data_IF_031952881979
#
_entry.id   IF_031952881979
#
_cell.length_a   1.000
_cell.length_b   1.000
_cell.length_c   1.000
_cell.angle_alpha   90.00
_cell.angle_beta   90.00
_cell.angle_gamma   90.00
#
_symmetry.space_group_name_H-M   'P 1'
#
loop_
_entity.id
_entity.type
_entity.pdbx_description
1 polymer ?
#
# COMPACT_ATOMS: atom_id res chain seq x y z
N UNK A 1 13.73 26.34 -6.18
CA UNK A 1 13.24 25.05 -6.68
C UNK A 1 12.89 24.39 -5.17
N UNK A 2 11.08 23.89 -5.67
CA UNK A 2 10.54 23.32 -4.47
C UNK A 2 11.24 22.01 -4.10
N UNK A 3 11.43 21.64 -3.59
CA UNK A 3 12.59 19.52 -3.11
C UNK A 3 10.80 19.02 -3.73
N UNK A 4 10.78 17.84 -4.23
CA UNK A 4 9.72 17.12 -4.03
C UNK A 4 9.34 16.78 -2.90
N UNK A 5 8.19 17.02 -2.62
CA UNK A 5 7.63 16.75 -0.95
C UNK A 5 7.78 14.98 -0.80
N UNK A 6 8.59 15.00 -0.26
CA UNK A 6 9.28 13.69 -0.37
C UNK A 6 7.61 12.60 0.86
N UNK A 7 7.63 13.76 1.92
CA UNK A 7 6.50 13.05 2.76
C UNK A 7 5.61 13.60 2.82
N UNK A 8 4.24 13.20 2.94
CA UNK A 8 3.06 13.96 3.66
C UNK A 8 2.30 13.65 4.67
N UNK A 9 2.46 14.25 5.36
CA UNK A 9 1.14 14.27 7.17
C UNK A 9 0.40 14.85 6.91
N UNK A 10 -0.71 14.78 6.89
CA UNK A 10 -2.39 15.32 6.65
C UNK A 10 -3.23 14.56 7.81
N UNK A 11 -3.56 16.19 8.78
CA UNK A 11 -4.49 15.56 9.94
C UNK A 11 -5.75 16.33 9.66
N UNK A 12 -6.84 15.85 9.79
CA UNK A 12 -8.01 16.60 10.17
C UNK A 12 -7.75 17.91 9.00
N UNK A 13 -7.42 17.75 7.60
CA UNK A 13 -7.81 18.53 7.03
C UNK A 13 -9.05 18.24 5.84
N UNK A 14 -9.53 19.42 5.27
CA UNK A 14 -10.32 18.66 3.82
C UNK A 14 -8.76 19.02 2.80
N UNK A 15 -9.11 17.24 2.56
CA UNK A 15 -7.62 16.64 1.60
C UNK A 15 -8.21 16.43 0.12
N UNK A 16 -9.15 16.64 -0.57
CA UNK A 16 -9.88 16.86 -1.46
C UNK A 16 -8.98 18.17 -2.79
N UNK A 17 -8.90 18.88 -2.28
CA UNK A 17 -8.03 20.51 -2.89
C UNK A 17 -6.60 19.64 -3.35
N UNK A 18 -6.33 19.27 -1.53
CA UNK A 18 -4.57 19.05 -1.56
C UNK A 18 -4.77 18.01 -2.91
N UNK A 19 -4.77 16.81 -2.36
CA UNK A 19 -4.81 15.65 -3.28
C UNK A 19 -4.50 15.62 -4.81
N UNK A 20 -5.82 16.35 -5.65
CA UNK A 20 -6.06 16.78 -6.59
C UNK A 20 -4.89 17.41 -7.31
N UNK A 21 -4.11 18.56 -6.31
CA UNK A 21 -3.38 19.56 -6.69
C UNK A 21 -2.02 19.01 -6.76
N UNK A 22 -1.98 18.29 -5.62
CA UNK A 22 -0.56 17.41 -5.71
C UNK A 22 0.55 16.78 -6.42
N UNK A 23 1.97 17.16 -6.28
CA UNK A 23 2.57 16.23 -7.26
C UNK A 23 2.85 14.98 -7.17
N UNK A 24 3.81 13.95 -7.76
CA UNK A 24 4.03 12.51 -7.11
C UNK A 24 4.33 12.66 -5.44
N UNK A 25 3.91 11.72 -4.55
CA UNK A 25 4.07 11.19 -3.69
C UNK A 25 4.52 9.90 -3.08
N UNK A 26 5.91 10.19 -2.35
CA UNK A 26 6.62 9.32 -2.20
C UNK A 26 6.19 9.00 -0.58
N UNK A 27 5.78 9.19 0.22
CA UNK A 27 5.29 8.97 1.49
C UNK A 27 4.09 9.71 2.09
N UNK A 28 2.78 8.99 2.61
CA UNK A 28 1.51 9.69 2.85
C UNK A 28 0.99 9.05 3.88
N UNK A 29 1.10 9.93 4.98
CA UNK A 29 0.20 9.61 6.36
C UNK A 29 -1.41 10.59 6.18
N UNK A 30 -2.26 9.96 5.77
CA UNK A 30 -3.57 10.31 6.38
C UNK A 30 -4.07 10.28 7.51
N UNK A 31 -5.00 11.10 7.77
CA UNK A 31 -5.62 10.74 9.03
C UNK A 31 -7.25 11.96 9.18
N UNK A 32 -7.78 11.53 8.86
CA UNK A 32 -9.18 12.97 8.62
C UNK A 32 -10.75 12.19 8.55
N UNK A 33 -11.28 12.92 7.55
CA UNK A 33 -12.49 12.45 7.14
C UNK A 33 -12.80 11.47 6.16
N UNK A 34 -13.91 10.66 5.26
CA UNK A 34 -13.87 9.75 4.76
C UNK A 34 -13.75 10.07 3.71
N UNK A 35 -12.86 10.17 2.94
CA UNK A 35 -11.85 10.22 1.39
C UNK A 35 -13.09 10.03 0.58
N UNK A 36 -13.48 10.78 -0.73
CA UNK A 36 -14.49 10.42 -1.66
C UNK A 36 -13.94 9.44 -2.41
N UNK A 37 -14.29 8.34 -3.01
CA UNK A 37 -13.41 7.19 -4.02
C UNK A 37 -12.41 7.96 -5.17
N UNK A 38 -12.82 9.13 -5.55
CA UNK A 38 -12.28 9.99 -6.45
C UNK A 38 -10.83 10.58 -6.18
N UNK A 39 -11.21 11.09 -4.84
CA UNK A 39 -9.93 11.71 -3.85
C UNK A 39 -8.92 10.61 -3.98
N UNK A 40 -9.04 9.46 -3.16
CA UNK A 40 -8.24 8.51 -2.93
C UNK A 40 -7.98 7.62 -3.99
N UNK A 41 -8.51 6.98 -5.15
CA UNK A 41 -7.84 7.16 -6.62
C UNK A 41 -6.95 8.44 -7.24
N UNK A 42 -6.67 8.90 -6.92
CA UNK A 42 -5.87 10.42 -7.36
C UNK A 42 -4.35 10.39 -6.66
N UNK A 43 -4.99 9.58 -5.30
CA UNK A 43 -3.50 9.58 -4.18
C UNK A 43 -2.71 8.42 -4.45
N UNK A 44 -3.63 7.41 -4.85
CA UNK A 44 -2.73 5.78 -5.52
C UNK A 44 -2.15 6.52 -6.62
N UNK A 45 -3.24 7.08 -8.05
CA UNK A 45 -2.35 7.63 -8.94
C UNK A 45 -1.03 8.47 -8.43
N UNK A 46 -0.87 9.59 -8.16
CA UNK A 46 0.14 10.32 -7.02
C UNK A 46 1.23 9.63 -6.44
N UNK A 47 0.86 8.52 -5.89
CA UNK A 47 1.88 7.63 -4.28
C UNK A 47 2.80 7.25 -5.94
N UNK A 48 3.86 7.08 -5.36
CA UNK A 48 4.99 6.74 -6.40
C UNK A 48 5.76 6.05 -5.56
N UNK A 49 5.63 4.56 -5.26
CA UNK A 49 6.56 3.60 -5.18
C UNK A 49 7.90 3.70 -4.83
N UNK A 50 8.91 4.04 -3.62
CA UNK A 50 10.41 4.33 -3.52
C UNK A 50 11.02 3.29 -2.73
N UNK A 51 12.13 3.35 -2.28
CA UNK A 51 12.54 2.65 -1.47
C UNK A 51 12.36 3.51 0.38
N UNK A 52 12.35 2.08 1.03
CA UNK A 52 11.72 2.71 2.35
C UNK A 52 10.27 3.34 2.09
N UNK A 53 9.57 3.60 0.98
CA UNK A 53 8.36 4.06 0.83
C UNK A 53 7.27 3.83 1.84
N UNK A 54 5.94 4.78 2.06
CA UNK A 54 5.33 4.49 2.94
C UNK A 54 3.75 4.87 2.82
N UNK A 55 2.39 4.01 2.75
CA UNK A 55 1.31 4.56 2.08
C UNK A 55 0.74 4.00 3.34
N UNK A 56 0.26 5.30 4.05
CA UNK A 56 -0.29 5.37 5.49
C UNK A 56 -2.01 5.97 5.33
N UNK A 57 -3.15 5.33 5.40
CA UNK A 57 -4.72 5.95 4.93
C UNK A 57 -5.43 5.49 6.45
N UNK A 58 -5.79 5.94 7.39
CA UNK A 58 -6.97 5.49 7.57
C UNK A 58 -7.84 5.89 7.92
N UNK A 59 -9.04 5.31 6.38
CA UNK A 59 -10.26 4.50 6.34
C UNK A 59 -9.89 3.11 5.67
N UNK A 60 -11.35 2.76 5.29
CA UNK A 60 -12.44 1.68 5.07
C UNK A 60 -12.17 2.12 3.16
N UNK A 61 -11.52 1.43 2.51
CA UNK A 61 -11.30 0.98 1.58
C UNK A 61 -11.82 -0.06 0.49
N UNK A 62 -12.11 -0.11 -0.30
CA UNK A 62 -12.75 -1.30 -1.55
C UNK A 62 -11.07 -2.35 -1.84
N UNK A 63 -11.65 -3.51 -1.96
CA UNK A 63 -10.93 -4.37 -2.70
C UNK A 63 -10.24 -4.04 -3.72
N UNK A 64 -10.99 -3.31 -4.55
CA UNK A 64 -10.13 -2.92 -5.88
C UNK A 64 -9.72 -1.72 -5.95
N UNK A 65 -9.84 -0.78 -4.95
CA UNK A 65 -8.35 0.21 -4.37
C UNK A 65 -7.25 -0.26 -3.60
N UNK A 66 -7.58 -1.06 -2.89
CA UNK A 66 -6.41 -1.91 -2.57
C UNK A 66 -5.79 -2.70 -3.74
N UNK A 67 -6.49 -3.22 -4.49
CA UNK A 67 -5.86 -4.22 -5.42
C UNK A 67 -4.73 -3.50 -6.35
N UNK A 68 -5.50 -1.96 -6.42
CA UNK A 68 -4.41 -1.58 -7.49
C UNK A 68 -3.39 -0.45 -6.90
N UNK A 69 -3.31 -0.34 -5.75
CA UNK A 69 -1.99 0.18 -4.87
C UNK A 69 -1.12 -1.33 -4.62
N UNK A 70 -1.65 -1.97 -4.89
CA UNK A 70 -0.44 -3.44 -4.19
C UNK A 70 0.14 -3.94 -5.55
N UNK A 71 -0.76 -3.55 -6.71
CA UNK A 71 -0.10 -4.07 -7.86
C UNK A 71 0.91 -2.91 -8.64
N UNK A 72 0.53 -1.76 -8.26
CA UNK A 72 1.65 -0.75 -7.98
C UNK A 72 2.64 -1.13 -7.72
N UNK A 73 2.28 -1.67 -6.64
CA UNK A 73 3.87 -1.49 -5.74
C UNK A 73 4.66 -2.70 -5.71
N UNK A 74 3.80 -3.75 -6.33
CA UNK A 74 4.39 -5.05 -6.77
C UNK A 74 5.44 -5.08 -8.26
N UNK A 75 4.65 -3.86 -9.00
CA UNK A 75 5.51 -3.53 -10.16
C UNK A 75 6.60 -2.58 -10.11
N UNK A 76 6.64 -1.77 -9.05
CA UNK A 76 7.59 -0.81 -9.07
C UNK A 76 8.78 -1.99 -8.36
N UNK A 77 8.63 -3.00 -7.25
CA UNK A 77 10.20 -4.04 -6.88
C UNK A 77 11.02 -2.97 -5.87
N UNK A 78 10.15 -2.29 -5.19
CA UNK A 78 10.70 -1.28 -4.05
C UNK A 78 9.99 -1.62 -2.67
N UNK A 79 10.89 -1.04 -1.90
CA UNK A 79 10.70 -1.41 0.15
C UNK A 79 9.37 -0.64 0.13
N UNK A 80 8.80 -1.42 0.97
CA UNK A 80 7.29 -0.37 0.54
C UNK A 80 6.30 -0.97 1.82
N UNK A 81 5.83 -0.17 2.73
CA UNK A 81 4.91 -0.27 3.89
C UNK A 81 3.43 0.26 3.65
N UNK A 82 2.82 -0.40 3.19
CA UNK A 82 1.38 -0.63 3.26
C UNK A 82 0.54 -0.65 4.41
N UNK A 83 -0.56 0.55 4.60
CA UNK A 83 -1.13 0.30 5.81
C UNK A 83 -2.52 1.05 5.54
N UNK A 84 -3.85 0.23 5.68
CA UNK A 84 -5.21 0.73 5.15
C UNK A 84 -5.92 0.39 6.26
N UNK A 85 -7.28 0.67 6.27
CA UNK A 85 -8.65 -0.31 6.84
C UNK A 85 -9.09 -1.05 5.49
N UNK A 86 -9.80 -1.83 6.02
CA UNK A 86 -10.90 -2.16 5.03
C UNK A 86 -11.91 -2.54 5.36
N UNK A 87 -12.92 -1.94 4.52
CA UNK A 87 -14.42 -1.88 4.48
C UNK A 87 -14.98 -3.25 5.01
N UNK A 88 -14.71 -4.17 4.93
CA UNK A 88 -14.80 -5.74 5.77
C UNK A 88 -14.13 -6.03 6.53
N UNK A 89 -13.13 -5.19 7.41
CA UNK A 89 -12.35 -5.43 8.41
C UNK A 89 -13.05 -6.25 9.75
N UNK A 90 -14.27 -6.13 10.08
CA UNK A 90 -14.94 -6.59 11.25
C UNK A 90 -14.47 -8.72 10.52
N UNK A 91 -15.35 -8.76 9.46
CA UNK A 91 -15.09 -10.25 8.91
C UNK A 91 -13.83 -10.92 8.74
N UNK A 92 -12.68 -9.90 8.21
CA UNK A 92 -11.37 -10.66 8.11
C UNK A 92 -10.78 -11.26 9.60
N UNK A 93 -11.52 -10.46 10.55
CA UNK A 93 -11.24 -11.37 12.13
C UNK A 93 -11.51 -12.55 11.86
N UNK A 94 -12.70 -13.70 11.23
CA UNK A 94 -13.07 -14.54 11.33
C UNK A 94 -11.97 -15.29 10.85
N UNK A 95 -11.37 -16.57 11.32
CA UNK A 95 -9.81 -17.10 10.91
C UNK A 95 -10.10 -17.62 9.95
N UNK A 96 -10.81 -18.16 9.24
CA UNK A 96 -11.68 -19.07 8.08
C UNK A 96 -11.53 -17.44 6.84
N UNK A 97 -11.82 -16.49 7.11
CA UNK A 97 -11.74 -15.39 6.16
C UNK A 97 -10.42 -15.22 5.85
N UNK A 98 -9.71 -15.28 6.90
CA UNK A 98 -8.15 -14.35 6.76
C UNK A 98 -7.03 -15.19 5.44
N UNK A 99 -7.56 -16.75 5.94
CA UNK A 99 -6.78 -17.35 4.80
C UNK A 99 -7.21 -17.27 3.21
N UNK A 100 -8.56 -17.06 3.24
CA UNK A 100 -8.74 -16.95 2.15
C UNK A 100 -8.10 -15.17 1.23
N UNK A 101 -8.32 -14.63 1.98
CA UNK A 101 -8.16 -13.24 1.85
C UNK A 101 -6.17 -13.13 1.73
N UNK A 102 -5.69 -13.55 2.49
CA UNK A 102 -4.35 -14.15 2.07
C UNK A 102 -4.03 -14.60 0.84
N UNK A 103 -4.59 -15.76 0.21
CA UNK A 103 -4.10 -16.42 -0.98
C UNK A 103 -4.51 -15.11 -1.95
N UNK A 104 -5.81 -14.61 -2.10
CA UNK A 104 -6.61 -13.57 -3.04
C UNK A 104 -5.62 -12.90 -3.20
N UNK A 105 -4.66 -11.78 -2.33
CA UNK A 105 -3.89 -10.85 -2.58
C UNK A 105 -2.34 -11.37 -2.66
N UNK A 106 -2.07 -12.18 -2.26
CA UNK A 106 -0.83 -13.15 -3.11
C UNK A 106 -1.31 -13.60 -4.59
N UNK A 107 -2.22 -14.37 -4.87
CA UNK A 107 -1.82 -14.17 -6.19
C UNK A 107 -2.43 -13.07 -6.90
N UNK A 108 -2.77 -11.84 -6.49
CA UNK A 108 -2.61 -10.39 -7.66
C UNK A 108 -1.13 -10.31 -7.44
N UNK A 109 -0.20 -10.28 -6.71
CA UNK A 109 1.15 -9.52 -6.52
C UNK A 109 1.81 -10.88 -7.19
N UNK A 110 2.03 -11.66 -7.33
CA UNK A 110 2.34 -13.05 -8.28
C UNK A 110 2.10 -13.19 -9.64
N UNK A 111 0.59 -12.39 -10.08
CA UNK A 111 0.67 -12.16 -11.26
C UNK A 111 1.72 -10.58 -11.49
N UNK A 112 1.07 -10.18 -10.79
CA UNK A 112 1.94 -8.21 -10.72
C UNK A 112 3.48 -8.52 -11.31
N UNK A 113 3.88 -9.56 -10.36
CA UNK A 113 5.26 -10.00 -10.59
C UNK A 113 5.70 -10.71 -11.81
N UNK A 114 5.39 -11.37 -12.11
CA UNK A 114 4.78 -12.33 -13.33
C UNK A 114 5.29 -11.60 -14.81
N UNK A 115 4.56 -10.24 -14.52
CA UNK A 115 4.63 -9.24 -15.86
C UNK A 115 5.93 -8.05 -16.19
N UNK A 116 6.90 -8.17 -14.63
CA UNK A 116 8.12 -7.24 -15.00
C UNK A 116 9.04 -8.77 -15.27
N UNK A 117 9.09 -9.65 -15.81
CA UNK A 117 9.56 -10.47 -16.13
C UNK A 117 10.87 -10.99 -15.94
N UNK A 118 11.86 -11.97 -15.53
CA UNK A 118 13.31 -12.31 -15.08
C UNK A 118 13.89 -11.44 -14.86
N UNK A 119 14.18 -10.54 -15.21
CA UNK A 119 15.47 -9.52 -15.26
C UNK A 119 15.97 -8.64 -13.64
N UNK A 120 14.80 -8.40 -12.92
CA UNK A 120 14.88 -8.50 -11.33
C UNK A 120 14.86 -8.95 -10.22
N UNK A 121 15.89 -9.93 -10.25
CA UNK A 121 15.85 -10.99 -9.64
C UNK A 121 16.02 -10.52 -8.12
N UNK A 122 16.01 -9.33 -7.83
CA UNK A 122 16.19 -8.80 -6.09
C UNK A 122 14.68 -8.73 -5.80
N UNK A 123 14.50 -10.42 -5.57
CA UNK A 123 13.36 -10.41 -5.06
C UNK A 123 12.84 -10.43 -3.91
N UNK A 124 11.90 -9.16 -3.38
CA UNK A 124 11.82 -8.60 -2.43
C UNK A 124 10.54 -9.72 -1.66
N UNK A 125 10.94 -10.10 -0.53
CA UNK A 125 10.21 -10.67 0.62
C UNK A 125 8.70 -9.64 0.55
N UNK A 126 7.36 -11.02 0.22
CA UNK A 126 6.33 -9.89 0.73
C UNK A 126 5.41 -10.33 1.49
N UNK A 127 5.38 -9.66 2.67
CA UNK A 127 4.74 -9.75 3.81
C UNK A 127 3.33 -9.64 4.42
N UNK A 128 2.21 -10.07 4.77
CA UNK A 128 1.34 -9.63 5.13
C UNK A 128 1.17 -9.21 6.38
N UNK A 129 0.76 -8.41 7.13
CA UNK A 129 0.35 -8.15 9.10
C UNK A 129 -0.75 -7.79 9.17
N UNK A 130 -1.26 -7.97 10.20
CA UNK A 130 -2.74 -7.35 10.61
C UNK A 130 -2.22 -6.66 12.32
N UNK A 131 -3.23 -5.74 12.44
CA UNK A 131 -2.50 -4.92 13.33
C UNK A 131 -4.06 -4.71 13.97
N UNK A 132 -4.91 -5.11 14.77
CA UNK A 132 -6.01 -4.76 15.29
C UNK A 132 -7.50 -4.55 13.93
N UNK A 133 -8.17 -3.44 13.98
CA UNK A 133 -8.63 -3.23 12.21
C UNK A 133 -7.56 -3.00 11.29
N UNK A 134 -6.58 -2.90 11.20
CA UNK A 134 -5.41 -2.31 10.11
C UNK A 134 -4.81 -3.53 9.73
N UNK A 135 -5.11 -3.94 8.26
CA UNK A 135 -4.41 -4.60 7.14
C UNK A 135 -2.69 -3.97 6.88
N UNK A 136 -1.69 -4.37 6.93
CA UNK A 136 -0.95 -3.72 6.18
C UNK A 136 0.24 -5.25 5.04
N UNK A 137 0.94 -3.69 4.81
CA UNK A 137 2.06 -5.33 3.50
C UNK A 137 3.27 -4.47 3.48
N UNK A 138 4.06 -5.46 3.58
CA UNK A 138 5.15 -5.24 3.34
C UNK A 138 6.21 -5.61 2.30
N UNK A 139 7.30 -4.77 1.41
CA UNK A 139 7.65 -5.59 0.74
C UNK A 139 9.30 -5.44 1.04
N UNK A 140 9.74 -6.39 1.36
CA UNK A 140 11.32 -5.51 2.54
C UNK A 140 12.42 -7.03 1.83
N UNK A 141 13.12 -6.84 1.92
CA UNK A 141 14.40 -7.20 1.34
C UNK A 141 14.87 -8.80 2.35
N UNK A 142 15.27 -9.81 1.49
CA UNK A 142 15.06 -11.05 2.37
C UNK A 142 15.61 -11.03 3.49
N UNK A 143 15.13 -11.59 4.52
CA UNK A 143 16.21 -11.95 6.09
C UNK A 143 17.50 -12.44 5.59
N UNK A 144 18.58 -12.16 5.57
CA UNK A 144 19.69 -12.93 5.43
C UNK A 144 19.79 -13.08 6.73
N UNK A 145 19.01 -14.15 7.34
CA UNK A 145 19.70 -15.20 8.38
C UNK A 145 21.07 -14.87 8.20
N UNK A 146 21.72 -14.62 9.50
CA UNK A 146 23.58 -15.13 9.60
C UNK A 146 23.91 -16.13 9.31
N UNK A 147 24.95 -16.50 8.58
CA UNK A 147 25.22 -18.05 8.13
C UNK A 147 25.98 -18.40 9.24
N UNK A 148 25.00 -19.04 10.03
CA UNK A 148 25.78 -19.82 11.13
C UNK A 148 26.85 -20.90 11.22
#
# INVERSE_FOLDING_TARGET
MRLPVEWVTLKDVEPDQFFETAGPLYGIRYTGPILKQSTFDAIVEKFVPIDDGHFNVKQSISDEQVRKLLEKCAMANKTVDIWVLLEDSKQILDSMYQSDYLNYYYEIIEQARARLGDKEKDKLEFVMFQCEEWIGWRWSEPSRLPSS
#
